data_IF_120327455585
#
_entry.id   IF_120327455585
#
_cell.length_a   1.000
_cell.length_b   1.000
_cell.length_c   1.000
_cell.angle_alpha   90.00
_cell.angle_beta   90.00
_cell.angle_gamma   90.00
#
_symmetry.space_group_name_H-M   'P 1'
#
loop_
_entity.id
_entity.type
_entity.pdbx_description
1 polymer ?
#
# COMPACT_ATOMS: atom_id res chain seq x y z
N UNK A 1 21.58 6.78 56.06
CA UNK A 1 21.66 6.38 55.02
C UNK A 1 19.99 5.53 54.41
N UNK A 2 19.16 5.80 55.40
CA UNK A 2 18.10 5.70 55.11
C UNK A 2 17.24 6.55 54.12
N UNK A 3 17.51 8.07 54.20
CA UNK A 3 17.03 8.79 53.68
C UNK A 3 16.98 9.34 52.36
N UNK A 4 18.07 8.92 52.22
CA UNK A 4 18.86 8.84 50.57
C UNK A 4 17.93 7.46 49.66
N UNK A 5 17.89 6.39 50.11
CA UNK A 5 17.09 5.23 49.67
C UNK A 5 15.70 5.57 49.71
N UNK A 6 14.86 5.85 50.32
CA UNK A 6 13.64 6.31 50.07
C UNK A 6 13.24 7.69 49.12
N UNK A 7 14.54 8.63 48.76
CA UNK A 7 14.44 9.46 47.61
C UNK A 7 14.57 9.14 46.40
N UNK A 8 15.45 7.52 46.60
CA UNK A 8 15.75 7.20 45.24
C UNK A 8 14.50 6.20 45.01
N UNK A 9 14.08 5.55 45.87
CA UNK A 9 12.85 4.78 45.53
C UNK A 9 11.43 5.70 45.12
N UNK A 10 11.00 6.69 45.44
CA UNK A 10 10.88 8.00 45.25
C UNK A 10 10.82 8.06 43.51
N UNK A 11 12.08 8.90 43.01
CA UNK A 11 12.24 9.07 42.12
C UNK A 11 12.21 8.04 41.24
N UNK A 12 12.17 6.72 41.70
CA UNK A 12 12.37 5.20 40.52
C UNK A 12 10.36 4.84 40.13
N UNK A 13 9.92 5.24 41.43
CA UNK A 13 8.16 5.37 41.19
C UNK A 13 7.70 6.27 40.28
N UNK A 14 8.15 7.32 40.77
CA UNK A 14 7.71 8.38 39.65
C UNK A 14 7.71 8.60 38.40
N UNK A 15 9.20 7.86 38.24
CA UNK A 15 9.71 7.13 36.41
C UNK A 15 8.60 6.06 36.25
N UNK A 16 8.27 5.28 36.73
CA UNK A 16 7.05 4.07 36.33
C UNK A 16 6.01 4.70 35.58
N UNK A 17 5.45 6.04 36.36
CA UNK A 17 4.03 6.91 36.56
C UNK A 17 3.95 7.73 35.22
N UNK A 18 5.31 7.87 34.73
CA UNK A 18 4.95 8.68 33.04
C UNK A 18 4.35 7.94 32.19
N UNK A 19 3.10 8.50 31.88
CA UNK A 19 2.27 7.89 30.71
C UNK A 19 3.20 7.99 29.45
N UNK A 20 3.54 7.04 28.96
CA UNK A 20 4.75 6.82 27.55
C UNK A 20 3.51 6.93 26.54
N UNK A 21 2.84 8.45 26.26
CA UNK A 21 2.19 7.86 24.87
C UNK A 21 2.93 7.69 23.99
N UNK A 22 2.99 6.51 23.91
CA UNK A 22 2.72 5.76 22.66
C UNK A 22 2.07 6.44 21.46
N UNK A 23 2.03 7.18 20.55
CA UNK A 23 1.35 7.57 19.63
C UNK A 23 2.00 6.52 18.31
N UNK A 24 1.47 5.35 19.04
CA UNK A 24 1.33 4.34 17.52
C UNK A 24 0.07 4.24 16.66
N UNK A 25 0.43 4.30 15.11
CA UNK A 25 -0.44 4.15 14.70
C UNK A 25 -1.08 5.36 13.63
N UNK A 26 0.33 5.92 13.00
CA UNK A 26 -0.07 6.79 12.02
C UNK A 26 -0.79 6.07 10.90
N UNK A 27 -2.13 6.35 11.15
CA UNK A 27 -3.18 6.16 9.51
C UNK A 27 -2.73 6.34 8.30
N UNK A 28 -2.33 7.10 8.01
CA UNK A 28 -1.67 8.49 6.74
C UNK A 28 -3.03 9.18 6.91
N UNK A 29 -3.08 9.98 5.63
CA UNK A 29 -4.38 10.63 6.05
C UNK A 29 -5.74 10.14 5.09
N UNK A 30 -5.87 8.95 4.51
CA UNK A 30 -6.47 7.98 5.03
C UNK A 30 -6.62 6.67 4.76
N UNK A 31 -7.62 6.46 5.92
CA UNK A 31 -7.42 4.77 5.59
C UNK A 31 -9.13 4.35 5.93
N UNK A 32 -8.32 2.91 5.26
CA UNK A 32 -9.92 2.03 5.85
C UNK A 32 -9.07 0.26 5.87
N UNK A 33 -10.00 0.02 7.84
CA UNK A 33 -9.63 -1.71 7.53
C UNK A 33 -11.19 -2.30 7.60
N UNK A 34 -11.30 -3.39 6.65
CA UNK A 34 -12.52 -3.76 6.78
C UNK A 34 -12.11 -5.48 6.99
N UNK A 35 -13.00 -5.86 7.76
CA UNK A 35 -13.51 -7.71 7.69
C UNK A 35 -13.64 -8.19 6.11
N UNK A 36 -12.78 -9.74 6.11
CA UNK A 36 -13.19 -9.62 4.23
C UNK A 36 -14.23 -10.45 4.10
N UNK A 37 -14.84 -11.25 4.90
CA UNK A 37 -16.07 -12.10 4.90
C UNK A 37 -17.44 -10.76 4.75
N UNK A 38 -17.96 -10.42 6.01
CA UNK A 38 -18.77 -9.35 6.09
C UNK A 38 -19.01 -7.64 5.74
N UNK A 39 -17.70 -7.98 4.94
CA UNK A 39 -17.18 -6.12 4.39
C UNK A 39 -17.65 -5.36 5.83
N UNK A 40 -17.56 -5.69 7.09
CA UNK A 40 -17.52 -4.74 7.98
C UNK A 40 -16.54 -3.65 8.47
N UNK A 41 -17.06 -2.51 8.41
CA UNK A 41 -15.75 -1.54 8.32
C UNK A 41 -15.42 -1.71 9.94
N UNK A 42 -14.20 -1.82 9.68
CA UNK A 42 -13.86 -1.97 11.91
C UNK A 42 -13.09 -0.14 12.03
N UNK A 43 -12.18 0.36 10.89
CA UNK A 43 -11.72 1.56 11.39
C UNK A 43 -11.61 2.44 10.38
N UNK A 44 -12.01 3.52 10.19
CA UNK A 44 -11.96 4.68 8.97
C UNK A 44 -11.54 5.63 9.34
N UNK A 45 -10.70 6.38 8.38
CA UNK A 45 -10.45 7.69 8.34
C UNK A 45 -10.34 8.71 6.76
N UNK A 46 -11.70 9.47 6.85
CA UNK A 46 -11.43 9.98 5.37
C UNK A 46 -11.70 9.35 4.28
N UNK A 47 -12.33 8.17 4.07
CA UNK A 47 -13.03 7.33 3.29
C UNK A 47 -13.06 7.14 1.86
N UNK A 48 -14.39 8.56 2.03
CA UNK A 48 -14.83 9.37 0.74
C UNK A 48 -13.70 10.56 0.38
N UNK A 49 -12.86 10.94 1.02
CA UNK A 49 -12.07 12.29 0.30
C UNK A 49 -11.37 11.55 -1.02
N UNK A 50 -11.83 12.35 -1.92
CA UNK A 50 -10.51 11.80 -3.13
C UNK A 50 -9.50 12.27 -2.79
N UNK A 51 -8.29 11.27 -3.39
CA UNK A 51 -6.67 11.11 -3.03
C UNK A 51 -6.32 10.82 -4.45
N UNK A 52 -4.96 11.26 -4.66
CA UNK A 52 -4.01 10.60 -5.51
C UNK A 52 -3.26 9.64 -4.74
N UNK A 53 -3.81 8.46 -5.16
CA UNK A 53 -3.78 6.93 -5.09
C UNK A 53 -2.69 6.34 -5.29
N UNK A 54 -1.67 6.94 -6.20
CA UNK A 54 -0.44 6.46 -7.11
C UNK A 54 -0.74 5.03 -7.64
N UNK A 55 -0.43 3.99 -7.32
CA UNK A 55 0.34 2.96 -7.89
C UNK A 55 -0.83 1.95 -7.09
N UNK A 56 -1.75 2.44 -5.92
CA UNK A 56 -3.00 1.24 -5.38
C UNK A 56 -3.91 1.75 -6.78
N UNK A 57 -3.83 2.37 -7.92
CA UNK A 57 -4.47 1.97 -8.99
C UNK A 57 -4.43 1.31 -9.92
N UNK A 58 -3.35 0.82 -9.72
CA UNK A 58 -2.94 -0.75 -10.60
C UNK A 58 -3.50 -2.10 -9.94
N UNK A 59 -3.85 -2.18 -8.65
CA UNK A 59 -4.95 -2.90 -8.13
C UNK A 59 -6.11 -3.46 -8.90
N UNK A 60 -6.81 -2.25 -9.27
CA UNK A 60 -8.17 -1.91 -10.28
C UNK A 60 -7.91 -2.90 -11.50
N UNK A 61 -6.88 -2.05 -12.11
CA UNK A 61 -6.05 -2.67 -13.47
C UNK A 61 -5.80 -3.77 -13.79
N UNK A 62 -5.02 -4.65 -12.49
CA UNK A 62 -5.12 -6.24 -12.58
C UNK A 62 -6.12 -6.51 -12.03
N UNK A 63 -7.29 -6.36 -11.17
CA UNK A 63 -8.07 -7.01 -11.07
C UNK A 63 -9.18 -7.25 -12.20
N UNK A 64 -9.45 -5.58 -13.33
CA UNK A 64 -9.95 -5.86 -14.50
C UNK A 64 -9.17 -6.72 -15.40
N UNK A 65 -8.20 -6.80 -15.80
CA UNK A 65 -7.40 -7.80 -16.79
C UNK A 65 -7.66 -9.22 -15.75
N UNK A 66 -7.70 -9.76 -14.98
CA UNK A 66 -8.06 -10.89 -14.13
C UNK A 66 -9.53 -11.33 -14.51
N UNK A 67 -10.61 -10.83 -14.05
CA UNK A 67 -11.85 -10.45 -14.43
C UNK A 67 -11.92 -10.59 -16.33
N UNK A 68 -11.48 -10.16 -17.17
CA UNK A 68 -12.14 -10.37 -18.55
C UNK A 68 -11.83 -11.74 -18.60
N UNK A 69 -10.74 -12.89 -17.92
CA UNK A 69 -10.71 -14.05 -18.68
C UNK A 69 -9.80 -14.41 -19.56
N UNK A 70 -8.87 -13.41 -20.42
CA UNK A 70 -8.16 -13.00 -21.41
C UNK A 70 -6.65 -13.13 -20.99
N UNK A 71 -6.01 -13.34 -19.78
CA UNK A 71 -4.69 -13.68 -19.30
C UNK A 71 -3.77 -14.76 -20.08
N UNK A 72 -4.51 -15.65 -21.02
CA UNK A 72 -3.81 -16.32 -22.27
C UNK A 72 -3.41 -15.43 -23.43
N UNK A 73 -4.35 -14.29 -23.64
CA UNK A 73 -4.23 -13.83 -24.67
C UNK A 73 -2.78 -13.17 -24.96
N UNK A 74 -2.36 -13.26 -26.40
CA UNK A 74 -1.06 -12.47 -26.41
C UNK A 74 -1.21 -10.97 -26.62
N UNK A 75 -0.24 -10.12 -26.41
CA UNK A 75 -1.29 -8.61 -26.68
C UNK A 75 0.69 -8.33 -27.30
N UNK A 76 0.10 -7.20 -28.27
CA UNK A 76 1.48 -6.53 -29.29
C UNK A 76 1.62 -5.38 -28.24
N UNK A 77 2.86 -4.78 -27.98
CA UNK A 77 3.20 -3.58 -27.44
C UNK A 77 2.94 -2.65 -28.71
N UNK A 78 2.33 -1.58 -28.60
CA UNK A 78 2.13 -0.77 -29.45
C UNK A 78 3.27 0.97 -29.19
N UNK A 79 3.54 1.63 -30.07
CA UNK A 79 3.87 3.25 -29.37
C UNK A 79 3.44 3.75 -28.06
N UNK A 80 2.36 3.51 -27.86
CA UNK A 80 1.75 3.88 -26.77
C UNK A 80 2.95 3.83 -25.15
N UNK A 81 3.66 2.78 -25.23
CA UNK A 81 4.58 2.23 -24.41
C UNK A 81 5.77 4.18 -23.75
N UNK A 82 5.64 4.42 -24.97
CA UNK A 82 6.51 5.89 -24.81
C UNK A 82 5.79 6.69 -24.25
N UNK A 83 4.81 6.61 -24.50
CA UNK A 83 4.07 8.13 -23.36
C UNK A 83 3.77 7.25 -22.03
N UNK A 84 4.48 6.52 -21.56
CA UNK A 84 4.32 6.01 -20.46
C UNK A 84 5.79 6.82 -19.37
N UNK A 85 5.20 7.24 -17.96
CA UNK A 85 6.17 7.72 -16.94
C UNK A 85 6.53 7.34 -15.38
N UNK A 86 7.93 7.01 -15.03
CA UNK A 86 7.50 6.45 -13.91
C UNK A 86 8.32 5.41 -14.08
N UNK A 87 8.21 3.94 -13.22
CA UNK A 87 8.64 2.64 -13.15
C UNK A 87 7.70 2.33 -14.30
N UNK A 88 8.89 1.49 -14.84
CA UNK A 88 8.90 0.43 -16.45
C UNK A 88 9.38 -0.95 -16.25
N UNK A 89 8.62 -1.47 -16.81
CA UNK A 89 9.02 -3.04 -17.51
C UNK A 89 10.13 -3.20 -18.80
N UNK A 90 10.57 -2.32 -19.40
CA UNK A 90 10.98 -1.90 -20.81
C UNK A 90 10.33 -2.59 -21.33
N UNK A 91 8.90 -2.38 -21.64
CA UNK A 91 8.54 -3.21 -23.02
C UNK A 91 9.03 -2.34 -24.73
N UNK A 92 9.35 -3.28 -25.29
CA UNK A 92 9.86 -2.95 -26.71
C UNK A 92 8.52 -2.95 -27.67
N UNK A 93 8.45 -1.25 -28.40
CA UNK A 93 7.34 -1.88 -29.34
C UNK A 93 7.76 -3.08 -30.06
N UNK A 94 6.38 -3.01 -30.75
CA UNK A 94 6.29 -4.70 -31.26
C UNK A 94 6.07 -5.85 -30.71
N UNK A 95 6.76 -5.86 -29.66
CA UNK A 95 6.88 -6.42 -28.45
C UNK A 95 5.75 -7.65 -28.63
N UNK A 96 5.59 -8.81 -28.31
CA UNK A 96 4.52 -10.05 -27.91
C UNK A 96 4.98 -10.46 -26.48
N UNK A 97 3.94 -10.46 -25.47
CA UNK A 97 3.70 -10.45 -24.36
C UNK A 97 2.14 -11.58 -23.78
N UNK A 98 2.03 -12.21 -23.07
CA UNK A 98 0.83 -12.79 -22.51
C UNK A 98 0.63 -11.39 -21.89
N UNK A 99 -0.98 -11.55 -21.66
CA UNK A 99 -1.78 -10.26 -20.50
C UNK A 99 -1.32 -10.51 -18.96
N UNK A 100 -1.49 -12.45 -18.77
CA UNK A 100 -1.21 -12.09 -17.63
C UNK A 100 0.68 -11.47 -16.91
N UNK A 101 1.50 -12.00 -18.21
CA UNK A 101 2.93 -11.70 -17.77
C UNK A 101 2.97 -10.34 -17.80
N UNK A 102 2.27 -9.16 -18.39
CA UNK A 102 1.81 -7.96 -18.13
C UNK A 102 1.38 -7.16 -16.79
N UNK A 103 0.36 -8.14 -16.55
CA UNK A 103 0.24 -7.93 -14.89
C UNK A 103 0.80 -8.09 -14.07
N UNK A 104 1.56 -9.30 -14.12
CA UNK A 104 3.02 -9.49 -13.59
C UNK A 104 4.06 -8.27 -13.15
N UNK A 105 4.44 -7.88 -14.64
CA UNK A 105 4.94 -6.86 -14.07
C UNK A 105 4.00 -5.13 -13.86
N UNK A 106 3.24 -5.26 -14.09
CA UNK A 106 2.49 -3.61 -13.83
C UNK A 106 2.19 -3.95 -11.86
N UNK A 107 2.12 -5.33 -11.34
CA UNK A 107 2.48 -5.31 -9.70
C UNK A 107 3.25 -5.57 -9.20
N UNK A 108 4.22 -6.26 -9.85
CA UNK A 108 5.47 -6.76 -9.12
C UNK A 108 6.97 -5.80 -9.56
N UNK A 109 6.86 -5.08 -10.31
CA UNK A 109 7.82 -3.68 -10.86
C UNK A 109 7.00 -2.14 -10.89
N UNK A 110 5.72 -2.83 -10.68
CA UNK A 110 4.52 -0.94 -10.86
C UNK A 110 5.00 -0.57 -12.34
N UNK A 111 5.29 -1.13 -13.23
CA UNK A 111 4.96 -0.52 -14.88
C UNK A 111 3.96 -0.46 -15.16
N UNK A 112 4.50 1.06 -15.93
CA UNK A 112 3.14 1.78 -16.30
C UNK A 112 3.49 1.89 -17.77
N UNK A 113 4.51 1.31 -18.42
CA UNK A 113 4.90 0.44 -20.04
C UNK A 113 3.61 -0.42 -20.27
#
# INVERSE_FOLDING_TARGET
>A
MMVKAKRILFFLIMLIIIPIKISAFNLGDSAILMEEETKRVLVSKNINTKKLIASTTKIMTATLAISSGKLNKTVKVTDKVLESYGSNIYLSIGEKMKLKDMVYGLMMQSGND
#
